data_IF_705861739747
#
_entry.id   IF_705861739747
#
_cell.length_a   1.000
_cell.length_b   1.000
_cell.length_c   1.000
_cell.angle_alpha   90.00
_cell.angle_beta   90.00
_cell.angle_gamma   90.00
#
_symmetry.space_group_name_H-M   'P 1'
#
loop_
_entity.id
_entity.type
_entity.pdbx_description
1 polymer ?
#
# COMPACT_ATOMS: atom_id res chain seq x y z
N UNK A 1 1.18 -11.43 15.96
CA UNK A 1 1.14 -10.30 15.58
C UNK A 1 0.33 -10.46 13.88
N UNK A 2 -0.53 -11.05 13.47
CA UNK A 2 -1.51 -11.61 12.19
C UNK A 2 -2.06 -10.30 11.30
N UNK A 3 -2.44 -9.24 12.20
CA UNK A 3 -3.40 -7.97 12.03
C UNK A 3 -2.40 -7.24 11.04
N UNK A 4 -1.32 -7.13 10.63
CA UNK A 4 -0.17 -5.99 9.93
C UNK A 4 -0.80 -6.30 8.73
N UNK A 5 -0.33 -7.22 7.68
CA UNK A 5 -0.95 -7.40 6.55
C UNK A 5 -2.57 -6.91 5.79
N UNK A 6 -3.40 -7.14 7.10
CA UNK A 6 -5.32 -6.76 6.76
C UNK A 6 -4.80 -5.09 7.06
N UNK A 7 -3.95 -4.83 7.80
CA UNK A 7 -4.14 -2.99 7.97
C UNK A 7 -3.23 -2.86 6.93
N UNK A 8 -2.99 -2.74 6.42
CA UNK A 8 -1.80 -2.83 5.21
C UNK A 8 -2.72 -2.60 4.01
N UNK A 9 -3.27 -3.51 3.87
CA UNK A 9 -4.73 -3.50 2.50
C UNK A 9 -5.67 -3.17 2.79
N UNK A 10 -6.34 -2.69 3.82
CA UNK A 10 -7.28 -2.14 4.05
C UNK A 10 -6.85 -0.70 3.90
N UNK A 11 -6.00 -0.06 4.66
CA UNK A 11 -5.23 1.22 4.02
C UNK A 11 -5.49 1.36 2.44
N UNK A 12 -4.60 0.70 1.52
CA UNK A 12 -4.52 0.15 0.07
C UNK A 12 -5.81 0.54 -0.41
N UNK A 13 -7.14 -0.78 0.01
CA UNK A 13 -8.11 -0.48 -0.64
C UNK A 13 -8.64 0.59 0.08
N UNK A 14 -8.79 1.25 0.85
CA UNK A 14 -9.43 3.00 1.23
C UNK A 14 -8.89 4.00 -0.13
N UNK A 15 -7.38 3.88 -0.41
CA UNK A 15 -6.67 5.03 -0.96
C UNK A 15 -7.66 4.34 -2.16
N UNK A 16 -8.03 3.62 -3.13
CA UNK A 16 -8.35 2.65 -4.20
C UNK A 16 -9.69 3.34 -4.31
N UNK A 17 -10.76 3.21 -3.22
CA UNK A 17 -11.45 3.61 -3.09
C UNK A 17 -11.86 5.18 -3.18
N UNK A 18 -11.18 5.90 -2.89
CA UNK A 18 -11.01 7.09 -3.31
C UNK A 18 -10.13 7.47 -4.44
N UNK A 19 -9.35 6.96 -5.08
CA UNK A 19 -8.95 7.56 -6.05
C UNK A 19 -10.24 7.36 -7.43
N UNK A 20 -10.95 5.74 -6.75
CA UNK A 20 -11.52 5.05 -8.10
C UNK A 20 -13.31 6.35 -8.19
N UNK A 21 -13.50 6.96 -6.47
CA UNK A 21 -14.30 8.26 -7.10
C UNK A 21 -14.19 9.15 -7.79
N UNK A 22 -12.96 9.99 -7.88
CA UNK A 22 -12.47 10.57 -8.54
C UNK A 22 -12.09 10.75 -9.30
N UNK A 23 -11.69 9.38 -10.10
CA UNK A 23 -11.33 8.89 -11.35
C UNK A 23 -13.04 9.04 -12.73
N UNK A 24 -14.08 8.47 -11.88
CA UNK A 24 -15.23 8.14 -12.30
C UNK A 24 -15.87 9.95 -12.54
N UNK A 25 -15.46 10.48 -11.79
CA UNK A 25 -16.10 12.20 -11.85
C UNK A 25 -15.14 12.79 -12.09
N UNK A 26 -15.47 13.40 -13.59
CA UNK A 26 -14.58 14.21 -14.73
C UNK A 26 -14.11 15.62 -13.92
N UNK A 27 -15.48 16.38 -13.39
CA UNK A 27 -15.27 17.34 -12.26
C UNK A 27 -14.17 17.15 -11.49
N UNK A 28 -14.04 15.91 -10.85
CA UNK A 28 -13.38 16.02 -9.50
C UNK A 28 -12.02 15.51 -9.66
N UNK A 29 -11.40 15.55 -11.65
CA UNK A 29 -9.96 15.07 -11.63
C UNK A 29 -8.88 16.44 -11.22
N UNK A 30 -9.50 17.70 -11.24
CA UNK A 30 -8.43 18.98 -10.54
C UNK A 30 -8.14 18.35 -9.45
N UNK A 31 -8.80 18.06 -8.36
CA UNK A 31 -8.40 17.62 -7.10
C UNK A 31 -7.77 16.62 -6.91
N UNK A 32 -6.73 15.95 -8.37
CA UNK A 32 -5.80 15.35 -7.91
C UNK A 32 -4.92 15.94 -8.04
N UNK A 33 -4.68 17.14 -9.00
CA UNK A 33 -3.42 18.12 -9.79
C UNK A 33 -3.71 18.93 -7.96
N UNK A 34 -4.46 18.90 -7.51
CA UNK A 34 -4.25 20.33 -6.59
C UNK A 34 -3.99 19.34 -5.46
N UNK A 35 -3.45 20.05 -4.12
CA UNK A 35 -3.32 19.60 -2.64
C UNK A 35 -4.54 19.51 -1.91
N UNK A 36 -5.49 18.77 -2.75
CA UNK A 36 -6.64 18.57 -1.74
C UNK A 36 -6.72 17.44 -0.88
N UNK A 37 -7.46 17.22 0.36
CA UNK A 37 -7.36 16.64 1.05
C UNK A 37 -7.93 14.81 0.67
N UNK A 38 -8.75 14.87 -0.66
CA UNK A 38 -8.66 13.82 -1.40
C UNK A 38 -7.30 13.04 -1.62
N UNK A 39 -6.55 14.01 -2.48
CA UNK A 39 -4.94 13.88 -2.49
C UNK A 39 -4.52 13.49 -1.57
N UNK A 40 -4.45 14.18 -0.40
CA UNK A 40 -3.36 13.77 0.76
C UNK A 40 -3.73 12.61 1.13
N UNK A 41 -5.30 11.92 0.99
CA UNK A 41 -5.71 10.49 1.53
C UNK A 41 -4.99 9.06 1.41
N UNK A 42 -5.22 9.62 -0.59
CA UNK A 42 -4.41 8.73 -1.12
C UNK A 42 -3.29 9.14 -1.16
N UNK A 43 -2.54 9.65 -1.38
CA UNK A 43 -1.21 9.32 -1.03
C UNK A 43 -0.40 9.14 0.30
N UNK A 44 -1.59 9.57 1.41
CA UNK A 44 -0.85 8.89 3.15
C UNK A 44 -1.45 7.61 3.01
N UNK A 45 -2.43 7.40 2.44
CA UNK A 45 -3.06 5.72 2.44
C UNK A 45 -1.78 4.61 1.72
N UNK A 46 -1.57 5.26 0.40
CA UNK A 46 -0.47 4.41 -0.37
C UNK A 46 0.81 4.27 0.32
N UNK A 47 0.93 5.59 0.95
CA UNK A 47 2.58 5.46 1.98
C UNK A 47 2.55 5.07 2.90
N UNK A 48 1.31 4.60 3.72
CA UNK A 48 1.26 3.74 4.71
C UNK A 48 1.16 2.57 4.52
N UNK A 49 0.64 1.82 3.20
CA UNK A 49 0.84 0.97 2.87
C UNK A 49 2.37 0.54 2.68
N UNK A 50 3.03 1.38 2.23
CA UNK A 50 4.33 0.68 1.22
C UNK A 50 4.75 0.76 2.77
N UNK A 51 5.20 1.42 3.60
CA UNK A 51 5.77 1.22 4.92
C UNK A 51 5.10 -0.09 5.72
N UNK A 52 4.28 -0.32 5.82
CA UNK A 52 3.98 -1.35 6.53
C UNK A 52 3.97 -2.68 5.95
N UNK A 53 3.95 -2.94 4.60
CA UNK A 53 4.65 -4.06 3.56
C UNK A 53 5.94 -3.89 3.99
N UNK A 54 6.70 -3.57 4.08
CA UNK A 54 8.36 -3.12 4.04
C UNK A 54 8.34 -3.53 5.77
N UNK A 55 8.30 -3.12 6.92
CA UNK A 55 7.98 -3.21 7.96
C UNK A 55 7.27 -4.70 8.43
N UNK A 56 6.50 -5.83 7.12
CA UNK A 56 5.92 -6.89 7.59
C UNK A 56 6.79 -7.56 6.70
N UNK A 57 7.35 -6.95 5.98
CA UNK A 57 8.64 -8.21 5.27
C UNK A 57 9.79 -8.71 6.19
N UNK A 58 10.55 -7.39 7.08
CA UNK A 58 11.24 -6.87 7.37
C UNK A 58 10.91 -8.51 8.81
N UNK A 59 9.83 -7.88 9.10
CA UNK A 59 9.73 -8.66 10.74
C UNK A 59 9.37 -10.13 10.47
N UNK A 60 8.76 -10.72 9.25
CA UNK A 60 8.70 -11.99 8.83
C UNK A 60 10.17 -12.54 8.49
N UNK A 61 10.91 -11.84 8.04
CA UNK A 61 12.54 -12.37 7.67
C UNK A 61 13.18 -12.80 9.23
N UNK A 62 13.47 -11.77 9.52
CA UNK A 62 13.96 -11.63 11.31
C UNK A 62 12.98 -12.65 12.11
N UNK A 63 11.88 -13.21 11.65
CA UNK A 63 11.33 -14.01 12.65
C UNK A 63 11.38 -15.69 12.26
N UNK A 64 12.25 -15.85 10.71
CA UNK A 64 11.59 -16.66 9.61
C UNK A 64 12.51 -17.77 10.92
N UNK A 65 13.66 -17.70 11.10
CA UNK A 65 14.84 -18.62 11.76
C UNK A 65 14.36 -19.65 12.95
N UNK A 66 12.87 -18.36 13.65
CA UNK A 66 12.44 -19.08 14.90
C UNK A 66 11.27 -19.79 14.61
N UNK A 67 10.88 -19.86 13.62
CA UNK A 67 9.28 -20.67 13.25
C UNK A 67 9.01 -21.70 13.71
N UNK A 68 8.18 -22.37 14.54
CA UNK A 68 7.88 -23.98 14.52
C UNK A 68 7.54 -24.63 13.73
N UNK A 69 6.91 -23.78 12.87
CA UNK A 69 6.30 -24.37 11.54
C UNK A 69 6.65 -23.51 10.11
N UNK A 70 6.98 -24.38 9.59
CA UNK A 70 8.09 -24.12 8.51
C UNK A 70 7.17 -23.46 7.13
N UNK A 71 6.20 -24.52 7.13
CA UNK A 71 4.92 -24.17 5.79
C UNK A 71 4.29 -22.72 5.99
N UNK A 72 4.14 -22.06 7.29
CA UNK A 72 3.15 -21.34 7.73
C UNK A 72 4.10 -20.12 7.57
N UNK A 73 5.37 -20.12 7.76
CA UNK A 73 6.66 -18.54 7.15
C UNK A 73 6.51 -19.04 6.33
N UNK A 74 6.84 -19.73 5.30
CA UNK A 74 6.85 -19.58 3.71
C UNK A 74 5.44 -18.86 3.05
N UNK A 75 4.55 -19.07 3.65
CA UNK A 75 3.28 -18.79 2.80
C UNK A 75 3.05 -17.17 3.93
N UNK A 76 3.32 -16.88 5.29
CA UNK A 76 3.64 -15.36 5.43
C UNK A 76 4.63 -14.60 4.98
N UNK A 77 6.15 -15.34 4.41
CA UNK A 77 6.64 -14.79 3.84
C UNK A 77 6.36 -14.39 2.54
N UNK A 78 5.66 -15.03 1.77
CA UNK A 78 5.69 -15.00 0.39
C UNK A 78 4.05 -13.76 0.06
N UNK A 79 3.84 -13.83 1.41
CA UNK A 79 2.62 -12.73 1.35
C UNK A 79 3.15 -11.63 1.65
N UNK A 80 4.49 -11.55 2.82
CA UNK A 80 5.03 -10.02 2.78
C UNK A 80 5.38 -9.60 1.20
N UNK A 81 6.14 -10.46 0.67
CA UNK A 81 6.97 -10.27 -0.76
C UNK A 81 5.96 -9.62 -1.67
N UNK A 82 4.73 -10.28 -2.02
CA UNK A 82 3.84 -10.04 -2.92
C UNK A 82 3.20 -8.78 -2.34
N UNK A 83 3.18 -8.19 -0.88
CA UNK A 83 2.61 -7.01 -0.90
C UNK A 83 3.83 -6.19 -0.95
N UNK A 84 5.36 -6.70 -0.97
CA UNK A 84 6.25 -5.20 -1.43
C UNK A 84 6.66 -5.19 -2.48
N UNK A 85 6.04 -6.30 -3.47
CA UNK A 85 5.80 -5.72 -5.30
C UNK A 85 4.91 -5.27 -5.22
N UNK A 86 3.58 -5.09 -5.14
CA UNK A 86 2.61 -4.60 -5.31
C UNK A 86 3.09 -2.75 -5.00
N UNK A 87 3.67 -2.71 -3.74
CA UNK A 87 4.33 -1.34 -3.22
C UNK A 87 5.29 -0.81 -4.35
N UNK A 88 6.60 -2.06 -4.87
CA UNK A 88 7.45 -0.89 -5.46
C UNK A 88 6.64 -0.80 -7.12
N UNK A 89 5.42 -1.77 -7.36
CA UNK A 89 4.93 -1.56 -8.90
C UNK A 89 4.27 -0.02 -8.62
N UNK A 90 3.72 0.33 -7.46
CA UNK A 90 3.08 1.63 -7.19
C UNK A 90 4.14 3.02 -7.38
N UNK A 91 5.04 2.55 -6.30
CA UNK A 91 6.02 3.35 -7.16
C UNK A 91 6.41 3.64 -8.05
N UNK A 92 7.02 2.34 -9.00
CA UNK A 92 7.34 3.43 -10.31
C UNK A 92 6.11 3.65 -11.37
N UNK A 93 5.36 3.24 -11.27
CA UNK A 93 3.75 3.79 -11.91
C UNK A 93 3.97 4.91 -11.34
N UNK A 94 4.34 5.66 -10.54
CA UNK A 94 4.55 7.17 -9.43
C UNK A 94 3.33 7.16 -9.01
N UNK A 95 2.54 6.09 -8.25
CA UNK A 95 1.12 6.41 -7.82
C UNK A 95 1.54 6.64 -6.29
N UNK A 96 2.71 6.45 -5.62
CA UNK A 96 2.96 7.12 -4.39
C UNK A 96 2.58 8.54 -4.14
N UNK A 97 1.55 9.43 -4.71
CA UNK A 97 1.46 11.04 -4.49
C UNK A 97 1.81 11.83 -5.53
N UNK A 98 3.51 11.14 -5.87
CA UNK A 98 3.95 12.29 -6.81
C UNK A 98 2.87 12.33 -8.74
N UNK A 99 2.55 11.55 -8.36
CA UNK A 99 1.24 11.53 -9.95
C UNK A 99 0.30 12.12 -9.55
N UNK A 100 -0.48 12.18 -8.46
CA UNK A 100 -1.61 13.18 -7.98
C UNK A 100 -1.11 14.87 -8.91
N UNK A 101 0.16 15.23 -7.96
CA UNK A 101 0.36 16.51 -7.81
C UNK A 101 1.02 16.62 -9.36
N UNK A 102 1.38 15.92 -10.65
CA UNK A 102 1.92 16.47 -11.63
C UNK A 102 1.16 15.79 -12.68
N UNK A 103 0.16 15.73 -12.87
CA UNK A 103 -0.78 15.94 -13.91
C UNK A 103 -1.51 16.85 -14.53
#
# INVERSE_FOLDING_TARGET
MSGLPVVATSCLAMAIMAFGTVYNSSHLLYKLTSVTTTSLLIFAGTLTFGLLSVVNLAYNLASFNGARNRLLSWYLLATATSLTVITFLLLTNGWLGLRTWKM
#
